data_IF_894042468337
#
_entry.id   IF_894042468337
#
_cell.length_a   1.000
_cell.length_b   1.000
_cell.length_c   1.000
_cell.angle_alpha   90.00
_cell.angle_beta   90.00
_cell.angle_gamma   90.00
#
_symmetry.space_group_name_H-M   'P 1'
#
loop_
_entity.id
_entity.type
_entity.pdbx_description
1 polymer ?
#
# COMPACT_ATOMS: atom_id res chain seq x y z
N UNK A 1 -38.07 39.07 38.73
CA UNK A 1 -37.34 38.56 37.22
C UNK A 1 -36.02 38.77 37.33
N UNK A 2 -34.99 37.83 37.43
CA UNK A 2 -33.74 37.42 37.37
C UNK A 2 -33.12 37.08 35.99
N UNK A 3 -32.82 38.06 35.28
CA UNK A 3 -32.07 37.58 34.04
C UNK A 3 -31.16 37.25 34.19
N UNK A 4 -30.22 36.18 33.77
CA UNK A 4 -29.05 35.58 33.66
C UNK A 4 -28.66 35.78 32.28
N UNK A 5 -27.58 36.81 32.06
CA UNK A 5 -27.02 36.30 30.68
C UNK A 5 -25.90 35.77 30.49
N UNK A 6 -25.73 34.45 30.50
CA UNK A 6 -24.42 33.44 30.03
C UNK A 6 -23.80 33.75 28.93
N UNK A 7 -22.57 34.48 28.96
CA UNK A 7 -21.89 34.99 28.00
C UNK A 7 -21.30 33.12 27.73
N UNK A 8 -21.72 32.52 26.63
CA UNK A 8 -21.21 31.87 25.96
C UNK A 8 -19.31 32.34 25.37
N UNK A 9 -18.58 31.87 26.36
CA UNK A 9 -16.95 31.43 25.87
C UNK A 9 -16.86 30.70 24.96
N UNK A 10 -17.42 30.65 23.97
CA UNK A 10 -16.63 29.81 22.62
C UNK A 10 -15.29 29.77 23.01
N UNK A 11 -14.84 28.61 23.42
CA UNK A 11 -12.89 28.17 22.81
C UNK A 11 -13.18 27.94 22.12
N UNK A 12 -12.47 28.91 20.57
CA UNK A 12 -12.13 28.47 19.47
C UNK A 12 -10.57 27.59 19.94
N UNK A 13 -11.00 26.82 19.83
CA UNK A 13 -9.34 26.17 20.05
C UNK A 13 -8.88 25.91 18.70
N UNK A 14 -7.80 26.87 17.87
CA UNK A 14 -7.64 26.91 16.87
C UNK A 14 -6.49 25.49 16.83
N UNK A 15 -6.69 24.71 16.33
CA UNK A 15 -5.98 23.45 15.89
C UNK A 15 -4.92 24.15 14.62
N UNK A 16 -3.74 24.52 15.36
CA UNK A 16 -2.70 24.91 14.57
C UNK A 16 -2.18 23.15 13.93
N UNK A 17 -2.46 23.13 13.17
CA UNK A 17 -1.84 22.26 11.41
C UNK A 17 -0.72 23.22 11.44
N UNK A 18 0.36 22.83 11.82
CA UNK A 18 1.83 22.80 11.42
C UNK A 18 1.59 22.48 9.79
N UNK A 19 0.81 23.69 9.21
CA UNK A 19 1.32 23.15 7.41
C UNK A 19 3.01 22.84 7.68
N UNK A 20 3.55 22.42 7.92
CA UNK A 20 5.05 22.03 7.12
C UNK A 20 4.87 22.49 5.34
N UNK A 21 5.55 23.20 4.95
CA UNK A 21 5.67 23.68 3.90
C UNK A 21 7.07 22.99 3.71
N UNK A 22 6.81 21.50 3.51
CA UNK A 22 7.58 20.94 2.65
C UNK A 22 8.39 21.46 2.41
N UNK A 23 9.87 21.90 2.19
CA UNK A 23 11.23 22.40 1.42
C UNK A 23 11.82 21.71 0.50
N UNK A 24 11.78 22.58 -0.42
CA UNK A 24 12.88 21.58 -1.86
C UNK A 24 13.89 21.35 -1.39
N UNK A 25 14.02 20.27 -1.70
CA UNK A 25 15.86 19.27 -1.55
C UNK A 25 15.76 18.45 -2.67
N UNK A 26 17.19 18.48 -2.68
CA UNK A 26 18.30 17.46 -4.12
C UNK A 26 19.20 17.24 -3.59
N UNK A 27 19.68 16.05 -3.89
CA UNK A 27 20.77 15.40 -3.53
C UNK A 27 21.95 14.79 -5.30
N UNK A 28 23.25 15.44 -5.33
CA UNK A 28 23.92 14.04 -6.41
C UNK A 28 24.47 12.86 -5.82
N UNK A 29 24.10 11.92 -6.79
CA UNK A 29 24.69 11.13 -6.08
C UNK A 29 26.03 10.81 -7.87
N UNK A 30 27.32 10.33 -7.25
CA UNK A 30 27.90 10.15 -8.14
C UNK A 30 28.41 8.48 -8.05
N UNK A 31 28.69 8.17 -9.22
CA UNK A 31 28.95 6.95 -9.62
C UNK A 31 30.47 6.50 -10.11
N UNK A 32 31.56 6.11 -9.29
CA UNK A 32 32.62 5.72 -10.03
C UNK A 32 33.47 4.27 -9.66
N UNK A 33 34.45 4.10 -10.46
CA UNK A 33 34.91 2.28 -10.44
C UNK A 33 35.39 2.32 -8.94
N UNK A 34 35.93 1.68 -8.25
CA UNK A 34 36.90 1.24 -7.03
C UNK A 34 38.32 1.64 -7.55
N UNK A 35 38.75 2.03 -8.55
CA UNK A 35 40.20 1.64 -9.07
C UNK A 35 39.87 3.53 -9.35
N UNK A 36 38.65 4.04 -9.91
CA UNK A 36 39.16 5.79 -9.91
C UNK A 36 39.53 5.57 -11.71
N UNK A 37 39.51 4.19 -12.62
CA UNK A 37 40.18 4.39 -13.89
C UNK A 37 39.63 5.38 -14.82
N UNK A 38 38.10 5.43 -14.39
CA UNK A 38 37.32 5.88 -15.92
C UNK A 38 36.65 7.08 -15.06
N UNK A 39 36.01 7.73 -16.22
CA UNK A 39 35.30 8.76 -15.59
C UNK A 39 33.78 8.97 -14.79
N UNK A 40 33.69 9.81 -13.89
CA UNK A 40 32.78 9.33 -13.12
C UNK A 40 31.10 10.25 -13.58
N UNK A 41 30.06 9.18 -13.15
CA UNK A 41 28.81 10.00 -14.02
C UNK A 41 27.77 10.34 -12.63
N UNK A 42 27.46 11.36 -12.86
CA UNK A 42 26.24 12.15 -11.55
C UNK A 42 25.10 12.17 -12.27
N UNK A 43 24.05 11.44 -11.58
CA UNK A 43 22.75 11.72 -11.10
C UNK A 43 22.19 12.46 -10.29
N UNK A 44 20.79 13.40 -10.10
CA UNK A 44 20.18 14.34 -9.32
C UNK A 44 19.08 13.79 -8.93
N UNK A 45 18.34 14.08 -7.74
CA UNK A 45 16.99 13.80 -7.06
C UNK A 45 16.66 14.34 -6.69
N UNK A 46 15.39 15.08 -6.27
CA UNK A 46 14.54 15.82 -5.17
C UNK A 46 13.41 15.66 -5.27
N UNK A 47 13.08 17.19 -4.58
CA UNK A 47 11.73 17.59 -5.35
C UNK A 47 11.27 19.24 -5.22
N UNK A 48 10.74 19.71 -5.84
CA UNK A 48 10.22 20.89 -6.32
C UNK A 48 8.85 21.22 -5.98
N UNK A 49 8.38 22.81 -5.95
CA UNK A 49 7.21 23.23 -6.12
C UNK A 49 6.53 23.29 -7.15
N UNK A 50 7.00 23.01 -8.11
CA UNK A 50 6.34 22.99 -9.95
C UNK A 50 6.87 21.39 -10.29
N UNK A 51 7.27 20.54 -9.72
CA UNK A 51 7.54 19.28 -9.88
C UNK A 51 6.23 18.11 -10.41
N UNK A 52 6.99 16.82 -11.21
CA UNK A 52 5.56 16.41 -11.84
C UNK A 52 6.55 14.67 -10.86
N UNK A 53 5.70 13.99 -10.87
CA UNK A 53 5.63 13.06 -10.01
C UNK A 53 5.93 11.59 -11.29
N UNK A 54 5.27 12.22 -12.72
CA UNK A 54 5.35 11.95 -13.76
C UNK A 54 6.59 12.32 -14.65
N UNK A 55 6.81 11.70 -15.71
CA UNK A 55 7.99 12.29 -17.03
C UNK A 55 7.16 13.69 -17.13
N UNK A 56 8.17 14.68 -17.05
CA UNK A 56 7.64 16.50 -17.76
C UNK A 56 9.62 16.55 -18.28
N UNK A 57 9.38 17.45 -19.19
CA UNK A 57 10.37 17.68 -20.28
C UNK A 57 10.35 19.19 -19.55
N UNK A 58 12.49 18.55 -19.62
CA UNK A 58 12.75 20.35 -18.72
C UNK A 58 12.92 20.30 -17.34
N UNK A 59 12.49 19.00 -16.76
CA UNK A 59 12.65 18.81 -15.21
C UNK A 59 13.25 17.29 -15.23
N UNK A 60 13.35 16.27 -15.87
CA UNK A 60 13.26 14.90 -16.09
C UNK A 60 14.49 15.49 -17.56
N UNK A 61 15.99 15.05 -17.21
CA UNK A 61 16.74 15.36 -18.48
C UNK A 61 16.98 14.26 -18.48
N UNK A 62 17.22 13.77 -19.89
CA UNK A 62 17.98 12.68 -20.41
C UNK A 62 19.53 12.24 -19.93
N UNK A 63 19.80 11.04 -19.64
CA UNK A 63 21.15 10.53 -19.44
C UNK A 63 22.25 11.25 -20.63
N UNK A 64 22.88 11.28 -19.64
CA UNK A 64 24.48 12.01 -20.91
C UNK A 64 25.13 10.89 -22.03
N UNK A 65 25.52 11.17 -23.14
CA UNK A 65 25.62 10.42 -23.52
C UNK A 65 27.48 9.80 -23.31
N UNK A 66 27.44 8.77 -23.54
CA UNK A 66 29.10 7.99 -22.86
C UNK A 66 29.79 8.74 -23.44
N UNK A 67 31.22 9.01 -22.77
CA UNK A 67 32.62 9.28 -23.52
C UNK A 67 32.96 9.42 -24.53
N UNK A 68 32.86 9.46 -25.34
CA UNK A 68 33.60 9.29 -27.10
C UNK A 68 34.39 8.09 -27.25
N UNK A 69 35.54 8.03 -25.91
CA UNK A 69 36.43 7.54 -25.87
C UNK A 69 37.00 7.38 -24.46
N UNK A 70 38.18 6.58 -23.80
CA UNK A 70 38.34 6.03 -22.84
C UNK A 70 37.52 5.37 -21.91
N UNK A 71 37.53 4.99 -21.09
CA UNK A 71 37.18 4.10 -19.46
C UNK A 71 36.11 5.36 -18.83
N UNK A 72 34.53 4.83 -18.79
CA UNK A 72 34.31 5.23 -17.65
C UNK A 72 33.30 4.71 -17.25
N UNK A 73 32.62 5.20 -16.08
CA UNK A 73 31.54 4.67 -15.24
C UNK A 73 29.82 5.27 -15.91
N UNK A 74 28.95 5.01 -15.95
CA UNK A 74 27.37 5.22 -16.10
C UNK A 74 26.16 5.22 -15.05
N UNK A 75 25.68 5.94 -14.39
CA UNK A 75 24.31 5.55 -14.08
C UNK A 75 23.23 6.25 -14.09
N UNK A 76 22.33 6.15 -14.44
CA UNK A 76 21.13 6.50 -14.81
C UNK A 76 19.81 6.03 -14.15
N UNK A 77 18.83 7.33 -13.68
CA UNK A 77 17.51 6.42 -13.59
C UNK A 77 16.85 6.13 -14.71
N UNK A 78 15.87 4.75 -14.19
CA UNK A 78 15.49 4.17 -14.99
C UNK A 78 13.54 3.99 -15.10
N UNK A 79 13.18 4.33 -15.90
CA UNK A 79 11.86 4.37 -16.19
C UNK A 79 11.10 4.11 -17.67
N UNK A 80 10.65 2.77 -17.37
CA UNK A 80 10.00 1.91 -18.71
C UNK A 80 8.81 2.69 -18.98
N UNK A 81 7.67 3.03 -17.86
CA UNK A 81 7.02 3.13 -17.89
C UNK A 81 6.23 4.77 -18.14
N UNK A 82 7.63 5.44 -18.54
CA UNK A 82 7.64 6.68 -18.98
C UNK A 82 7.68 6.71 -20.45
N UNK A 83 8.34 5.63 -21.12
CA UNK A 83 8.46 6.05 -22.38
C UNK A 83 7.00 5.67 -23.37
N UNK A 84 6.90 7.29 -24.15
CA UNK A 84 5.71 7.26 -24.98
C UNK A 84 4.70 8.12 -24.36
N UNK A 85 5.10 8.21 -23.26
CA UNK A 85 3.76 9.52 -22.46
C UNK A 85 4.23 10.83 -22.79
N UNK A 86 2.65 11.57 -22.92
CA UNK A 86 3.14 12.72 -23.32
C UNK A 86 2.44 13.90 -22.03
N UNK A 87 3.24 14.93 -21.74
CA UNK A 87 3.37 15.97 -20.41
C UNK A 87 3.21 16.43 -20.75
N UNK A 88 2.18 17.61 -20.01
CA UNK A 88 1.05 18.67 -20.05
C UNK A 88 1.15 19.54 -21.49
N UNK A 89 2.54 20.23 -22.04
CA UNK A 89 3.03 20.81 -22.83
C UNK A 89 3.24 20.06 -24.25
N UNK A 90 2.22 18.78 -24.11
CA UNK A 90 2.25 18.05 -25.62
C UNK A 90 3.88 17.48 -25.81
N UNK A 91 5.15 17.45 -25.34
CA UNK A 91 6.43 16.50 -25.49
C UNK A 91 6.33 15.37 -25.23
N UNK A 92 6.46 14.04 -26.04
CA UNK A 92 6.61 12.94 -25.92
C UNK A 92 8.08 12.31 -25.36
N UNK A 93 7.95 11.41 -24.33
CA UNK A 93 9.33 10.45 -23.59
C UNK A 93 9.78 9.81 -24.62
N UNK A 94 10.86 9.71 -25.38
CA UNK A 94 11.00 8.42 -26.38
C UNK A 94 12.52 8.35 -25.46
N UNK A 95 13.32 8.26 -24.23
CA UNK A 95 14.08 7.62 -23.10
C UNK A 95 13.55 7.02 -22.35
N UNK A 96 14.63 5.93 -21.83
CA UNK A 96 13.98 4.96 -19.99
C UNK A 96 15.21 5.44 -19.22
N UNK A 97 16.09 6.53 -19.77
CA UNK A 97 17.22 6.54 -19.05
C UNK A 97 17.47 8.29 -18.92
N UNK A 98 17.52 8.48 -17.68
CA UNK A 98 17.29 10.35 -17.17
C UNK A 98 18.65 10.46 -16.35
N UNK A 99 19.29 11.81 -16.45
CA UNK A 99 20.13 11.76 -15.49
C UNK A 99 19.27 13.07 -14.60
N UNK A 100 18.46 13.46 -14.12
CA UNK A 100 17.45 13.87 -13.27
C UNK A 100 16.13 13.44 -13.03
N UNK A 101 15.84 13.40 -12.03
CA UNK A 101 14.43 12.83 -11.79
C UNK A 101 13.56 13.58 -10.31
N UNK A 102 13.07 14.67 -10.56
CA UNK A 102 12.52 15.27 -9.83
C UNK A 102 11.00 15.03 -9.54
N UNK A 103 10.32 15.21 -8.11
CA UNK A 103 9.03 15.39 -7.82
C UNK A 103 8.59 16.05 -7.63
N UNK A 104 7.27 15.88 -6.86
CA UNK A 104 5.97 17.01 -6.69
C UNK A 104 6.93 16.86 -4.59
N UNK A 105 6.05 17.55 -4.01
CA UNK A 105 6.36 17.63 -2.72
C UNK A 105 5.22 16.65 -2.39
N UNK A 106 5.78 15.69 -1.70
CA UNK A 106 4.45 14.59 -1.12
C UNK A 106 5.16 15.20 0.48
N UNK A 107 4.02 14.02 1.42
CA UNK A 107 3.95 14.12 2.55
C UNK A 107 4.93 13.18 3.43
N UNK A 108 5.22 13.38 4.53
CA UNK A 108 6.05 12.28 5.04
C UNK A 108 5.83 10.80 4.84
N UNK A 109 4.46 10.63 4.74
CA UNK A 109 3.85 8.88 5.20
C UNK A 109 3.57 8.54 3.33
N UNK A 110 3.86 9.07 2.49
CA UNK A 110 4.47 8.36 1.20
C UNK A 110 5.92 8.03 1.42
N UNK A 111 5.64 7.01 0.30
CA UNK A 111 6.75 6.33 0.20
C UNK A 111 7.33 6.59 -1.62
N UNK A 112 8.37 7.37 -1.75
CA UNK A 112 8.75 7.87 -3.14
C UNK A 112 10.08 6.98 -3.08
N UNK A 113 10.37 6.12 -4.72
CA UNK A 113 11.09 5.24 -4.95
C UNK A 113 12.00 5.58 -6.19
N UNK A 114 13.36 6.00 -5.91
CA UNK A 114 13.67 6.18 -7.31
C UNK A 114 14.78 4.94 -8.21
N UNK A 115 14.63 4.13 -9.05
CA UNK A 115 15.10 3.10 -9.70
C UNK A 115 16.58 3.48 -10.04
N UNK A 116 17.73 2.60 -10.09
CA UNK A 116 18.91 3.44 -10.39
C UNK A 116 19.63 1.82 -11.08
N UNK A 117 20.22 2.36 -12.87
CA UNK A 117 21.35 1.23 -13.05
C UNK A 117 22.05 2.13 -13.81
N UNK A 118 23.38 0.99 -14.12
CA UNK A 118 24.46 1.79 -14.26
C UNK A 118 25.57 0.30 -14.60
N UNK A 119 26.71 1.02 -15.24
CA UNK A 119 27.56 -0.36 -15.71
C UNK A 119 28.98 0.76 -15.82
N UNK A 120 30.23 -0.43 -15.83
CA UNK A 120 31.48 0.63 -16.96
C UNK A 120 31.32 0.31 -17.96
N UNK A 121 31.86 1.39 -18.95
CA UNK A 121 32.04 1.17 -20.42
C UNK A 121 33.27 1.46 -20.49
N UNK A 122 33.61 1.73 -21.88
CA UNK A 122 34.82 2.64 -22.49
C UNK A 122 36.10 1.28 -22.55
N UNK A 123 35.83 -0.16 -21.80
CA UNK A 123 36.83 -1.30 -22.49
C UNK A 123 37.20 -1.90 -20.79
N UNK A 124 36.67 -0.98 -19.88
CA UNK A 124 36.79 -1.37 -18.37
C UNK A 124 35.24 -2.89 -18.39
N UNK A 125 35.91 -4.01 -17.51
CA UNK A 125 35.38 -4.89 -17.18
C UNK A 125 34.43 -4.58 -16.18
N UNK A 126 32.98 -5.58 -16.59
CA UNK A 126 31.71 -5.61 -16.14
C UNK A 126 31.57 -6.29 -14.36
N UNK A 127 32.68 -6.54 -14.39
CA UNK A 127 33.01 -7.19 -12.52
C UNK A 127 33.60 -6.36 -11.79
N UNK A 128 34.11 -4.92 -12.28
CA UNK A 128 34.66 -3.87 -11.43
C UNK A 128 33.93 -3.26 -10.33
N UNK A 129 33.35 -3.33 -9.02
CA UNK A 129 32.44 -2.79 -8.82
C UNK A 129 32.77 -1.07 -8.90
N UNK A 130 31.28 -0.53 -8.41
CA UNK A 130 30.90 0.66 -8.56
C UNK A 130 30.53 1.29 -7.25
N UNK A 131 31.28 2.30 -6.74
CA UNK A 131 31.31 3.42 -5.56
C UNK A 131 30.20 4.47 -5.78
N UNK A 132 29.12 4.63 -5.05
CA UNK A 132 27.92 5.62 -5.36
C UNK A 132 28.53 6.32 -3.89
N UNK A 133 28.50 7.89 -4.20
CA UNK A 133 29.08 8.80 -3.04
C UNK A 133 28.00 10.01 -3.35
N UNK A 134 27.57 10.66 -2.47
CA UNK A 134 26.84 11.71 -1.83
C UNK A 134 27.30 12.04 -0.71
N UNK A 135 26.92 14.00 -1.08
CA UNK A 135 26.76 14.55 -0.13
C UNK A 135 26.10 14.40 1.02
N UNK A 136 26.04 14.35 2.00
CA UNK A 136 24.90 14.15 3.32
C UNK A 136 24.46 15.28 4.24
N UNK A 137 25.62 16.07 3.58
CA UNK A 137 25.11 17.89 4.24
C UNK A 137 24.07 18.48 3.16
N UNK A 138 23.98 17.88 2.42
CA UNK A 138 23.09 18.09 1.49
C UNK A 138 21.49 18.07 2.03
N UNK A 139 21.54 17.05 3.29
CA UNK A 139 20.59 16.20 3.22
C UNK A 139 19.83 17.12 4.60
N UNK A 140 20.90 17.67 5.38
CA UNK A 140 20.42 18.74 6.10
C UNK A 140 18.95 19.59 6.24
N UNK A 141 18.84 20.15 4.82
CA UNK A 141 17.17 20.95 4.44
C UNK A 141 15.98 19.88 4.56
N UNK A 142 16.72 18.46 4.48
CA UNK A 142 15.24 17.61 4.64
C UNK A 142 14.69 17.29 5.57
N UNK A 143 13.82 17.59 5.98
CA UNK A 143 12.76 17.50 7.51
C UNK A 143 13.06 16.44 7.90
N UNK A 144 13.60 16.02 9.44
CA UNK A 144 13.46 14.74 10.07
C UNK A 144 12.65 14.06 10.18
N UNK A 145 11.68 14.09 9.79
CA UNK A 145 9.97 13.40 9.19
C UNK A 145 10.41 12.53 8.37
N UNK A 146 11.69 13.01 7.08
CA UNK A 146 11.25 12.01 5.90
C UNK A 146 12.88 11.13 6.75
N UNK A 147 12.69 9.70 6.61
CA UNK A 147 13.75 8.98 6.53
C UNK A 147 14.61 9.39 4.54
N UNK A 148 15.60 8.68 4.43
CA UNK A 148 16.11 8.71 3.10
C UNK A 148 17.17 7.63 3.16
N UNK A 149 16.72 6.59 2.22
CA UNK A 149 17.85 5.35 2.19
C UNK A 149 18.02 4.68 0.71
N UNK A 150 19.50 4.39 0.73
CA UNK A 150 19.91 4.34 -0.72
C UNK A 150 19.51 1.86 -0.56
N UNK A 151 18.98 1.65 -1.46
CA UNK A 151 18.92 -0.04 -1.18
C UNK A 151 19.49 -0.74 -2.19
N UNK A 152 20.36 -1.65 -2.17
CA UNK A 152 20.85 -2.74 -2.94
C UNK A 152 20.10 -3.80 -2.56
N UNK A 153 19.15 -4.71 -3.52
CA UNK A 153 18.51 -5.98 -3.46
C UNK A 153 17.18 -5.27 -1.83
N UNK A 154 17.76 -5.83 -0.78
CA UNK A 154 17.16 -5.95 0.50
C UNK A 154 17.76 -5.16 1.58
N UNK A 155 18.91 -4.84 1.27
CA UNK A 155 20.04 -4.49 2.20
C UNK A 155 19.78 -2.78 1.42
N UNK A 156 18.96 -1.70 2.62
CA UNK A 156 19.00 -0.43 3.28
C UNK A 156 20.19 -0.08 3.64
N UNK A 157 20.31 1.33 3.43
CA UNK A 157 21.51 2.03 4.01
C UNK A 157 21.04 3.93 4.40
N UNK A 158 21.17 3.90 5.48
CA UNK A 158 20.64 5.26 5.58
C UNK A 158 21.30 6.35 5.23
N UNK A 159 21.41 7.61 4.16
CA UNK A 159 22.07 8.46 3.28
C UNK A 159 22.40 9.74 4.23
N UNK A 160 21.31 9.81 5.60
CA UNK A 160 21.86 10.74 6.76
C UNK A 160 23.44 10.19 7.27
N UNK A 161 22.97 8.94 7.57
CA UNK A 161 24.69 8.39 8.49
C UNK A 161 25.97 7.99 7.30
N UNK A 162 25.80 7.72 6.93
CA UNK A 162 26.45 7.37 5.52
C UNK A 162 26.73 8.02 4.31
N UNK A 163 27.97 8.45 3.67
CA UNK A 163 28.07 9.44 2.19
C UNK A 163 28.37 8.65 1.09
N UNK A 164 28.24 6.97 1.20
CA UNK A 164 29.40 6.34 0.49
C UNK A 164 28.86 4.46 0.66
N UNK A 165 29.01 4.07 -0.56
CA UNK A 165 28.59 2.74 -0.44
C UNK A 165 29.59 2.09 -1.60
N UNK A 166 29.34 0.65 -1.68
CA UNK A 166 30.34 -0.22 -2.91
C UNK A 166 29.13 -1.11 -2.97
N UNK A 167 28.72 -1.30 -4.73
CA UNK A 167 27.48 -1.99 -5.05
C UNK A 167 28.73 -2.66 -6.19
N UNK A 168 28.16 -3.96 -6.55
CA UNK A 168 28.53 -4.64 -7.35
C UNK A 168 27.72 -5.00 -9.05
N UNK A 169 28.32 -4.36 -9.90
CA UNK A 169 27.41 -4.33 -11.53
C UNK A 169 26.67 -5.33 -11.58
N UNK A 170 26.66 -5.82 -11.04
CA UNK A 170 25.40 -6.93 -11.33
C UNK A 170 24.00 -6.85 -10.32
N UNK A 171 24.29 -5.96 -9.88
CA UNK A 171 23.65 -5.37 -8.48
C UNK A 171 22.45 -4.18 -9.50
N UNK A 172 22.88 -3.73 -10.39
CA UNK A 172 22.52 -2.70 -11.28
C UNK A 172 21.67 -3.33 -12.43
N UNK A 173 21.88 -4.91 -12.24
CA UNK A 173 20.40 -5.35 -13.33
C UNK A 173 18.90 -5.69 -13.10
N UNK A 174 18.29 -5.80 -13.57
CA UNK A 174 16.59 -5.48 -13.96
C UNK A 174 16.83 -6.77 -12.95
N UNK A 175 15.35 -7.05 -12.17
CA UNK A 175 14.92 -8.14 -11.77
C UNK A 175 13.89 -8.71 -12.99
N UNK A 176 13.61 -10.39 -12.71
CA UNK A 176 12.25 -10.91 -13.43
C UNK A 176 11.05 -10.16 -13.70
N UNK A 177 10.73 -9.25 -13.42
CA UNK A 177 9.74 -7.63 -12.99
C UNK A 177 9.90 -6.81 -13.97
N UNK A 178 11.37 -6.36 -14.49
CA UNK A 178 11.93 -5.64 -14.76
C UNK A 178 12.13 -4.20 -13.95
N UNK A 179 12.08 -4.68 -12.66
CA UNK A 179 12.42 -3.40 -11.78
C UNK A 179 13.97 -3.38 -11.43
N UNK A 180 14.58 -1.66 -11.25
CA UNK A 180 15.81 -1.63 -10.70
C UNK A 180 15.71 -2.25 -9.32
N UNK A 181 16.93 -2.98 -9.11
CA UNK A 181 17.75 -3.71 -7.73
C UNK A 181 18.25 -2.70 -6.82
N UNK A 182 18.82 -1.88 -7.56
CA UNK A 182 19.51 -0.28 -6.62
C UNK A 182 18.42 1.02 -6.61
N UNK A 183 17.71 1.30 -5.56
CA UNK A 183 17.17 2.26 -5.63
C UNK A 183 17.28 3.27 -4.19
N UNK A 184 16.71 3.94 -4.88
CA UNK A 184 16.55 5.59 -2.89
C UNK A 184 15.17 5.54 -3.06
N UNK A 185 14.67 5.40 -1.71
CA UNK A 185 13.79 5.38 -1.21
C UNK A 185 13.78 6.99 0.18
N UNK A 186 12.41 7.37 -0.36
CA UNK A 186 12.31 8.49 0.11
C UNK A 186 10.67 8.58 1.19
N UNK A 187 10.73 8.65 2.54
CA UNK A 187 9.76 8.47 3.38
C UNK A 187 9.77 8.19 4.63
N UNK A 188 8.77 8.29 5.56
CA UNK A 188 8.57 8.18 6.79
C UNK A 188 9.10 6.42 7.24
N UNK A 189 8.39 5.84 6.20
CA UNK A 189 8.91 4.40 6.16
C UNK A 189 9.98 3.65 4.99
N UNK A 190 10.78 4.60 4.51
CA UNK A 190 11.71 4.47 3.44
C UNK A 190 13.05 2.98 4.51
N UNK A 191 12.99 2.91 6.19
CA UNK A 191 13.60 1.85 6.35
C UNK A 191 13.23 0.38 6.48
N UNK A 192 11.37 0.97 7.05
CA UNK A 192 10.54 -0.21 6.93
C UNK A 192 9.77 -1.05 6.03
N UNK A 193 10.13 -0.17 5.02
CA UNK A 193 9.02 -0.40 3.83
C UNK A 193 7.00 -0.06 4.24
N UNK A 194 6.16 -0.25 2.83
CA UNK A 194 5.38 -0.30 2.94
C UNK A 194 4.32 -2.07 3.63
N UNK A 195 3.27 -1.34 3.89
CA UNK A 195 2.66 -3.06 4.06
C UNK A 195 0.81 -3.02 3.01
N UNK A 196 0.93 -3.71 2.36
CA UNK A 196 -0.51 -3.59 1.54
C UNK A 196 -1.45 -3.81 2.66
N UNK A 197 -2.31 -2.59 2.51
CA UNK A 197 -3.74 -2.50 2.90
C UNK A 197 -4.82 -2.90 1.79
N UNK A 198 -6.33 -3.37 2.41
CA UNK A 198 -7.15 -3.19 1.32
C UNK A 198 -8.38 -2.41 1.86
N UNK A 199 -9.27 -2.02 1.20
CA UNK A 199 -10.57 -1.29 1.47
C UNK A 199 -11.30 -2.24 2.27
N UNK A 200 -11.98 -1.60 3.28
CA UNK A 200 -12.63 -1.80 4.45
C UNK A 200 -13.85 -1.60 4.48
N UNK A 201 -15.04 -1.80 3.65
CA UNK A 201 -15.69 -1.10 3.41
C UNK A 201 -16.98 -0.94 4.44
N UNK A 202 -17.30 -1.57 5.03
CA UNK A 202 -18.32 -1.83 6.81
C UNK A 202 -17.52 -1.39 7.87
N UNK A 203 -16.25 -1.27 7.63
CA UNK A 203 -15.53 -0.59 8.71
C UNK A 203 -15.16 -2.15 10.05
N UNK A 204 -15.52 -3.80 9.40
CA UNK A 204 -15.43 -4.54 10.44
C UNK A 204 -14.38 -4.78 10.73
N UNK A 205 -12.86 -4.52 9.95
CA UNK A 205 -11.41 -4.98 9.82
C UNK A 205 -11.30 -5.64 9.25
N UNK A 206 -11.80 -6.69 8.48
CA UNK A 206 -11.76 -6.95 6.85
C UNK A 206 -11.93 -6.34 5.87
N UNK A 207 -10.91 -6.72 4.94
CA UNK A 207 -10.73 -5.90 3.91
C UNK A 207 -11.50 -6.69 2.19
N UNK A 208 -11.63 -6.06 1.62
CA UNK A 208 -12.67 -6.51 0.60
C UNK A 208 -12.31 -7.34 -1.14
N UNK A 209 -10.39 -7.18 -0.71
CA UNK A 209 -9.58 -8.01 -1.72
C UNK A 209 -9.54 -7.47 -2.57
N UNK A 210 -10.56 -6.45 -3.39
CA UNK A 210 -10.38 -5.68 -4.86
C UNK A 210 -9.77 -4.54 -4.78
N UNK A 211 -9.74 -3.85 -4.13
CA UNK A 211 -8.87 -2.98 -3.55
C UNK A 211 -8.17 -2.74 -2.73
N UNK A 212 -6.67 -2.47 -3.13
CA UNK A 212 -5.22 -2.61 -2.07
C UNK A 212 -4.55 -1.04 -2.69
N UNK A 213 -4.03 -1.14 -1.32
CA UNK A 213 -3.45 0.23 -1.28
C UNK A 213 -2.04 0.38 -0.52
N UNK A 214 -0.86 0.76 -0.60
CA UNK A 214 0.47 0.19 0.13
C UNK A 214 0.43 2.07 1.32
N UNK A 215 0.49 1.52 2.50
CA UNK A 215 0.81 2.60 3.32
C UNK A 215 1.98 2.11 4.04
N UNK A 216 2.81 3.12 4.90
CA UNK A 216 4.16 2.61 5.63
C UNK A 216 3.07 2.33 7.07
N UNK A 217 4.06 1.04 7.12
CA UNK A 217 3.87 0.54 8.38
C UNK A 217 3.23 0.65 9.57
N UNK A 218 1.79 0.60 9.82
CA UNK A 218 1.38 1.42 11.03
C UNK A 218 0.74 2.52 10.91
N UNK A 219 0.42 3.17 8.97
CA UNK A 219 0.09 4.68 9.11
C UNK A 219 -1.18 4.09 8.15
N UNK A 220 -1.61 2.76 7.66
CA UNK A 220 -2.65 2.41 7.23
C UNK A 220 -4.06 3.71 7.69
N UNK A 221 -4.67 4.39 7.20
CA UNK A 221 -5.76 4.93 7.68
C UNK A 221 -7.10 4.68 8.08
N UNK A 222 -7.97 4.70 8.76
CA UNK A 222 -9.27 4.54 9.45
C UNK A 222 -10.26 4.03 7.55
N UNK A 223 -10.79 2.87 7.54
CA UNK A 223 -11.36 1.95 6.57
C UNK A 223 -10.30 1.17 5.53
N UNK A 224 -8.85 1.03 6.02
CA UNK A 224 -8.71 0.54 5.34
C UNK A 224 -8.02 -1.30 6.78
N UNK A 225 -8.00 -2.24 5.78
CA UNK A 225 -7.79 -3.43 6.77
C UNK A 225 -6.71 -4.36 6.01
N UNK A 226 -5.66 -4.67 7.34
CA UNK A 226 -4.13 -5.66 6.50
C UNK A 226 -4.31 -6.51 6.06
N UNK A 227 -5.59 -7.68 5.64
CA UNK A 227 -6.19 -8.44 4.92
C UNK A 227 -7.01 -8.49 3.89
N UNK A 228 -7.18 -9.38 3.07
CA UNK A 228 -7.89 -9.27 2.06
C UNK A 228 -9.12 -10.15 1.79
N UNK A 229 -9.78 -10.67 3.35
CA UNK A 229 -10.06 -12.05 3.62
C UNK A 229 -12.19 -12.04 3.98
N UNK A 230 -12.61 -10.48 3.52
CA UNK A 230 -14.13 -10.43 4.24
C UNK A 230 -14.86 -11.01 3.12
N UNK A 231 -15.92 -12.08 4.04
CA UNK A 231 -17.26 -12.51 3.59
C UNK A 231 -17.96 -11.85 2.42
N UNK A 232 -18.18 -10.68 3.01
CA UNK A 232 -19.41 -9.73 2.88
C UNK A 232 -19.20 -7.67 2.99
N UNK A 233 -18.98 -7.44 1.89
CA UNK A 233 -18.56 -5.64 2.18
C UNK A 233 -19.51 -5.34 2.32
N UNK A 234 -20.75 -6.18 2.34
CA UNK A 234 -21.61 -4.56 2.95
C UNK A 234 -22.22 -4.83 4.28
N UNK A 235 -21.43 -6.04 5.19
CA UNK A 235 -22.48 -6.70 6.31
C UNK A 235 -21.00 -6.33 7.30
N UNK A 236 -21.29 -5.52 8.34
CA UNK A 236 -20.17 -5.08 9.52
C UNK A 236 -19.89 -6.80 10.16
N UNK A 237 -19.05 -7.20 10.16
CA UNK A 237 -19.13 -8.57 11.31
C UNK A 237 -17.27 -8.49 11.63
N UNK A 238 -16.93 -8.48 12.65
CA UNK A 238 -15.66 -8.29 13.39
C UNK A 238 -15.32 -9.84 13.41
N UNK A 239 -16.21 -10.93 13.58
CA UNK A 239 -15.90 -12.62 13.63
C UNK A 239 -15.64 -13.06 12.43
N UNK A 240 -16.08 -12.20 11.59
CA UNK A 240 -15.98 -13.04 9.90
C UNK A 240 -16.51 -14.27 9.38
N UNK A 241 -17.74 -14.56 10.56
CA UNK A 241 -18.78 -15.68 11.09
C UNK A 241 -20.10 -14.88 10.13
N UNK A 242 -20.71 -15.30 8.85
CA UNK A 242 -21.65 -14.75 8.35
C UNK A 242 -22.22 -16.39 8.24
N UNK A 243 -23.67 -16.67 8.84
CA UNK A 243 -24.72 -17.46 8.36
C UNK A 243 -25.14 -17.33 6.97
N UNK A 244 -25.86 -18.86 7.16
CA UNK A 244 -26.74 -18.39 5.36
C UNK A 244 -27.84 -17.04 5.42
N UNK A 245 -27.89 -16.60 6.23
CA UNK A 245 -29.11 -15.82 6.58
C UNK A 245 -28.28 -14.54 6.47
N UNK A 246 -26.98 -14.27 6.06
CA UNK A 246 -26.23 -13.15 6.38
C UNK A 246 -26.44 -12.24 7.53
N UNK A 247 -26.54 -13.12 8.49
CA UNK A 247 -26.23 -12.52 9.95
C UNK A 247 -25.14 -12.89 10.48
N UNK A 248 -24.30 -11.88 10.96
CA UNK A 248 -23.09 -11.95 11.62
C UNK A 248 -23.16 -12.60 12.60
N UNK A 249 -22.57 -13.70 13.24
CA UNK A 249 -22.57 -14.26 14.50
C UNK A 249 -24.29 -14.59 14.60
N UNK A 250 -25.55 -15.12 13.91
CA UNK A 250 -26.45 -15.66 13.27
C UNK A 250 -26.55 -17.33 13.87
N UNK A 251 -25.71 -18.29 13.69
CA UNK A 251 -25.48 -19.44 13.56
C UNK A 251 -26.95 -20.20 13.20
N UNK A 252 -26.89 -19.42 11.92
CA UNK A 252 -28.98 -19.85 11.43
C UNK A 252 -30.46 -19.57 12.29
N UNK A 253 -29.96 -18.76 13.09
CA UNK A 253 -31.22 -19.00 14.30
C UNK A 253 -32.24 -18.32 13.64
N UNK A 254 -32.25 -17.40 12.25
CA UNK A 254 -33.13 -16.99 11.52
C UNK A 254 -33.86 -17.52 10.85
N UNK A 255 -33.32 -18.66 10.28
CA UNK A 255 -33.72 -19.79 9.76
C UNK A 255 -34.63 -20.56 10.06
N UNK A 256 -35.88 -20.57 9.13
CA UNK A 256 -37.13 -21.57 9.42
C UNK A 256 -36.57 -23.02 8.76
N UNK A 257 -37.54 -23.58 9.14
CA UNK A 257 -37.56 -25.11 8.90
C UNK A 257 -37.57 -25.60 7.10
N UNK A 258 -38.25 -24.56 7.10
CA UNK A 258 -38.12 -24.59 5.44
C UNK A 258 -36.72 -24.18 4.75
N UNK A 259 -35.93 -23.87 5.69
CA UNK A 259 -34.66 -22.84 4.91
C UNK A 259 -34.79 -21.78 4.48
N UNK A 260 -35.94 -20.99 4.49
CA UNK A 260 -35.92 -19.95 4.27
C UNK A 260 -35.31 -18.79 5.82
N UNK A 261 -34.63 -17.55 5.11
CA UNK A 261 -34.56 -16.60 6.33
C UNK A 261 -35.60 -15.99 6.49
N UNK A 262 -35.45 -15.75 7.95
CA UNK A 262 -36.40 -15.03 8.62
C UNK A 262 -37.97 -15.39 8.23
N UNK A 263 -37.81 -16.71 8.07
CA UNK A 263 -39.49 -17.21 7.97
C UNK A 263 -39.90 -17.49 9.27
N UNK A 264 -41.51 -18.06 9.07
CA UNK A 264 -42.02 -17.95 10.46
C UNK A 264 -42.18 -19.48 10.66
N UNK A 265 -41.66 -20.33 9.51
CA UNK A 265 -42.05 -21.98 9.74
C UNK A 265 -41.29 -22.42 10.77
N UNK A 266 -42.18 -23.23 11.55
CA UNK A 266 -41.36 -24.01 13.13
C UNK A 266 -41.90 -25.30 12.40
N UNK A 267 -40.77 -26.40 13.27
CA UNK A 267 -41.34 -27.71 13.05
C UNK A 267 -42.80 -28.24 14.62
N UNK A 268 -43.30 -28.60 13.86
CA UNK A 268 -44.31 -29.37 14.70
C UNK A 268 -43.97 -30.26 16.21
N UNK A 269 -44.59 -31.09 16.91
CA UNK A 269 -43.90 -31.88 17.63
C UNK A 269 -43.65 -33.53 17.06
N UNK A 270 -43.79 -33.41 15.39
CA UNK A 270 -43.36 -34.42 14.66
C UNK A 270 -42.57 -34.60 14.01
N UNK A 271 -41.64 -32.89 14.44
CA UNK A 271 -40.67 -32.49 13.24
C UNK A 271 -41.21 -32.62 11.76
N UNK A 272 -42.33 -32.10 11.59
CA UNK A 272 -42.57 -31.85 10.12
C UNK A 272 -42.38 -30.12 10.08
N UNK A 273 -42.15 -29.83 9.25
CA UNK A 273 -41.89 -28.20 9.38
C UNK A 273 -43.65 -27.65 8.77
N UNK A 274 -43.84 -26.56 9.55
CA UNK A 274 -45.44 -25.77 9.55
C UNK A 274 -46.34 -26.72 9.77
N UNK A 275 -46.31 -28.19 10.35
CA UNK A 275 -47.46 -29.29 10.40
C UNK A 275 -48.32 -28.67 11.43
N UNK A 276 -49.00 -29.88 11.89
CA UNK A 276 -50.50 -29.44 12.93
C UNK A 276 -49.92 -30.73 13.52
N UNK A 277 -48.96 -31.65 13.54
CA UNK A 277 -49.11 -33.11 14.23
C UNK A 277 -48.19 -32.65 15.78
N UNK A 278 -49.03 -33.46 16.71
CA UNK A 278 -48.96 -33.43 17.93
C UNK A 278 -48.15 -34.79 18.41
N UNK A 279 -47.50 -35.04 19.29
CA UNK A 279 -46.96 -36.09 20.01
C UNK A 279 -48.36 -37.03 20.89
N UNK A 280 -48.96 -37.85 19.94
CA UNK A 280 -49.51 -38.88 20.49
C UNK A 280 -49.26 -40.17 21.20
N UNK A 281 -49.92 -40.82 21.80
CA UNK A 281 -49.40 -42.64 22.44
C UNK A 281 -49.45 -43.31 21.53
N UNK A 282 -49.58 -43.27 20.63
CA UNK A 282 -49.42 -43.95 19.61
C UNK A 282 -48.40 -43.81 17.91
N UNK A 283 -48.02 -42.39 18.05
CA UNK A 283 -47.36 -42.14 16.93
C UNK A 283 -46.94 -40.42 16.88
N UNK A 284 -47.33 -40.14 16.10
CA UNK A 284 -46.69 -38.64 15.81
C UNK A 284 -47.97 -38.33 14.62
N UNK A 285 -48.74 -37.58 14.80
CA UNK A 285 -49.35 -36.77 13.54
C UNK A 285 -50.53 -35.73 13.77
N UNK A 286 -51.33 -35.66 12.97
CA UNK A 286 -52.61 -34.10 13.17
C UNK A 286 -53.20 -35.10 14.88
N UNK A 287 -54.13 -33.95 15.60
CA UNK A 287 -54.54 -34.13 16.44
C UNK A 287 -56.04 -34.97 16.16
N UNK A 288 -56.52 -35.83 16.65
CA UNK A 288 -57.15 -37.32 16.05
C UNK A 288 -57.01 -37.89 15.49
N UNK A 289 -55.74 -38.11 14.52
CA UNK A 289 -55.42 -38.96 13.07
C UNK A 289 -55.65 -40.32 14.20
N UNK A 290 -55.23 -40.63 15.07
CA UNK A 290 -54.81 -42.18 15.52
C UNK A 290 -56.12 -42.54 16.37
N UNK A 291 -57.22 -41.24 16.62
CA UNK A 291 -58.69 -41.95 16.68
C UNK A 291 -58.71 -42.44 18.40
N UNK A 292 -58.09 -41.98 19.34
CA UNK A 292 -57.71 -43.09 20.75
C UNK A 292 -58.03 -42.00 21.86
N UNK A 293 -58.98 -41.95 22.74
CA UNK A 293 -58.97 -41.46 23.86
C UNK A 293 -58.00 -41.01 24.65
N UNK A 294 -57.50 -39.75 25.17
CA UNK A 294 -56.70 -39.50 26.30
C UNK A 294 -56.70 -40.77 27.42
N UNK A 295 -55.82 -41.41 27.70
CA UNK A 295 -55.22 -42.17 28.15
C UNK A 295 -55.40 -43.62 28.41
N UNK A 296 -55.84 -44.15 27.02
CA UNK A 296 -56.02 -45.52 26.84
C UNK A 296 -54.96 -45.89 25.79
N UNK A 297 -54.27 -46.83 26.25
CA UNK A 297 -52.84 -47.93 25.61
C UNK A 297 -53.17 -48.03 25.18
N UNK A 298 -53.30 -48.14 23.79
CA UNK A 298 -53.76 -49.25 22.52
C UNK A 298 -52.91 -49.32 21.48
N UNK A 299 -51.38 -49.43 21.21
CA UNK A 299 -50.84 -49.09 20.09
C UNK A 299 -50.39 -50.68 19.76
N UNK A 300 -51.40 -51.82 19.71
CA UNK A 300 -51.17 -53.14 18.83
C UNK A 300 -51.18 -52.67 16.93
#
# INVERSE_FOLDING_TARGET
>A
MKTDISILKMVITLLLFSVVVAEEWGISITAADIYGIGADHTIQLGNCTDCSDGWQFGEDEDDYPDPFSGEFTNIHFFHLDWYGQQDQNGNICNQIAFSTDFRSIHQSYDLLSWGIRGSTGGGLSLDIPLILSWDSEALDSLSSDYELYLYIGENGFNMREISNITADQSDFYLDEENNPNVRVLLGACASTGTTTHFLDSDNDGWGSGDISHDFCLGFAPDGWAPNSDDLDDELFCESNLIDDCNVCDGFNQDMDCYGFCFGTAEFDECGVCDGDGIQQECGCGSSGEFGIPDGDCDCE
#
